data_IF_117210775140
#
_entry.id   IF_117210775140
#
_cell.length_a   1.000
_cell.length_b   1.000
_cell.length_c   1.000
_cell.angle_alpha   90.00
_cell.angle_beta   90.00
_cell.angle_gamma   90.00
#
_symmetry.space_group_name_H-M   'P 1'
#
loop_
_entity.id
_entity.type
_entity.pdbx_description
1 polymer ?
#
# COMPACT_ATOMS: atom_id res chain seq x y z
N UNK A 1 -65.74 25.68 8.02
CA UNK A 1 -65.85 24.34 7.57
C UNK A 1 -65.08 23.89 6.28
N UNK A 2 -64.11 23.55 5.89
CA UNK A 2 -63.95 22.48 5.82
C UNK A 2 -64.46 21.60 4.58
N UNK A 3 -63.56 20.55 3.56
CA UNK A 3 -62.41 20.31 3.97
C UNK A 3 -61.84 20.02 2.07
N UNK A 4 -60.89 19.59 1.72
CA UNK A 4 -60.81 18.65 0.35
C UNK A 4 -59.96 18.60 -0.63
N UNK A 5 -58.66 18.59 -0.85
CA UNK A 5 -58.19 18.01 -2.39
C UNK A 5 -58.53 16.64 -2.74
N UNK A 6 -58.22 16.18 -3.33
CA UNK A 6 -57.72 17.02 -5.26
C UNK A 6 -58.92 16.34 -6.48
N UNK A 7 -58.49 16.24 -7.41
CA UNK A 7 -56.93 16.53 -8.41
C UNK A 7 -57.48 17.13 -9.94
N UNK A 8 -56.04 16.90 -10.54
CA UNK A 8 -56.48 16.56 -12.18
C UNK A 8 -56.30 18.00 -12.89
N UNK A 9 -55.45 18.52 -13.37
CA UNK A 9 -55.30 19.37 -14.68
C UNK A 9 -55.31 18.92 -16.18
N UNK A 10 -55.87 19.31 -16.97
CA UNK A 10 -56.01 18.39 -18.83
C UNK A 10 -55.45 19.02 -19.17
N UNK A 11 -55.56 18.70 -20.41
CA UNK A 11 -56.18 17.67 -21.28
C UNK A 11 -55.06 16.74 -22.18
N UNK A 12 -55.52 15.90 -23.04
CA UNK A 12 -54.93 15.17 -23.95
C UNK A 12 -55.29 15.40 -25.37
N UNK A 13 -53.62 15.44 -25.91
CA UNK A 13 -53.71 15.24 -27.72
C UNK A 13 -54.58 15.76 -28.66
N UNK A 14 -53.78 15.91 -30.31
CA UNK A 14 -53.62 14.69 -31.05
C UNK A 14 -52.52 15.02 -31.85
N UNK A 15 -51.48 14.14 -32.62
CA UNK A 15 -50.98 14.35 -33.77
C UNK A 15 -49.39 14.46 -34.04
N UNK A 16 -49.01 12.97 -34.63
CA UNK A 16 -47.83 13.13 -35.50
C UNK A 16 -47.61 12.99 -36.80
N UNK A 17 -46.97 12.90 -37.96
CA UNK A 17 -45.53 13.06 -38.01
C UNK A 17 -45.20 14.56 -38.99
N UNK A 18 -43.72 14.42 -38.94
CA UNK A 18 -42.89 14.83 -40.44
C UNK A 18 -41.91 14.32 -40.24
N UNK A 19 -41.55 13.50 -41.69
CA UNK A 19 -40.20 12.81 -41.85
C UNK A 19 -39.44 13.77 -42.79
N UNK A 20 -38.47 13.87 -42.39
CA UNK A 20 -37.27 14.66 -43.08
C UNK A 20 -36.37 13.85 -43.52
N UNK A 21 -35.28 13.61 -45.03
CA UNK A 21 -34.86 12.62 -45.79
C UNK A 21 -33.58 11.65 -44.63
N UNK A 22 -33.55 10.42 -45.41
CA UNK A 22 -32.00 10.02 -45.11
C UNK A 22 -31.07 10.08 -46.44
N UNK A 23 -29.75 10.13 -46.00
CA UNK A 23 -28.22 9.98 -46.77
C UNK A 23 -28.60 9.62 -47.82
N UNK A 24 -27.92 9.53 -48.85
CA UNK A 24 -27.45 8.08 -50.14
C UNK A 24 -26.41 7.45 -49.62
N UNK A 25 -26.25 5.91 -50.47
CA UNK A 25 -25.93 4.73 -49.25
C UNK A 25 -24.55 4.97 -49.86
N UNK A 26 -23.98 3.90 -49.05
CA UNK A 26 -22.32 2.51 -49.80
C UNK A 26 -21.81 3.15 -50.33
N UNK A 27 -20.46 2.91 -49.38
CA UNK A 27 -19.37 2.54 -49.37
C UNK A 27 -18.82 2.09 -47.91
N UNK A 28 -19.34 1.03 -47.04
CA UNK A 28 -18.06 0.45 -46.06
C UNK A 28 -16.88 -0.33 -46.63
N UNK A 29 -15.48 -0.23 -46.26
CA UNK A 29 -15.00 -1.35 -46.72
C UNK A 29 -13.39 -0.26 -46.48
N UNK A 30 -12.31 -1.21 -45.90
CA UNK A 30 -11.17 -1.02 -46.27
C UNK A 30 -10.20 -0.07 -45.09
N UNK A 31 -10.14 -0.55 -43.83
CA UNK A 31 -9.10 -0.68 -43.01
C UNK A 31 -7.90 0.91 -43.08
N UNK A 32 -8.79 1.90 -42.56
CA UNK A 32 -7.55 3.45 -41.74
C UNK A 32 -7.74 3.34 -40.36
N UNK A 33 -7.33 2.40 -39.31
CA UNK A 33 -5.85 2.91 -38.91
C UNK A 33 -5.59 4.12 -38.78
N UNK A 34 -5.76 5.18 -37.45
CA UNK A 34 -5.40 5.90 -36.67
C UNK A 34 -6.69 6.02 -35.83
N UNK A 35 -6.18 5.85 -34.62
CA UNK A 35 -5.34 5.98 -33.47
C UNK A 35 -4.68 7.62 -32.97
N UNK A 36 -5.05 8.10 -32.17
CA UNK A 36 -5.55 7.88 -30.42
C UNK A 36 -6.22 8.64 -29.78
N UNK A 37 -7.86 7.91 -28.97
CA UNK A 37 -8.12 8.71 -27.81
C UNK A 37 -6.95 8.89 -27.05
N UNK A 38 -6.09 9.53 -26.75
CA UNK A 38 -5.42 9.66 -25.50
C UNK A 38 -6.49 9.70 -23.99
N UNK A 39 -6.65 8.55 -23.65
CA UNK A 39 -6.98 8.48 -22.01
C UNK A 39 -5.84 8.96 -21.79
N UNK A 40 -5.90 9.49 -20.84
CA UNK A 40 -4.94 10.05 -19.92
C UNK A 40 -4.50 9.21 -18.80
N UNK A 41 -3.71 8.21 -18.78
CA UNK A 41 -3.84 7.19 -17.63
C UNK A 41 -3.81 7.77 -16.39
N UNK A 42 -4.36 7.74 -15.76
CA UNK A 42 -4.56 8.05 -14.55
C UNK A 42 -3.30 7.41 -13.35
N UNK A 43 -1.83 7.74 -13.73
CA UNK A 43 -1.05 7.55 -13.17
C UNK A 43 -1.38 6.85 -11.64
N UNK A 44 -1.41 5.64 -11.53
CA UNK A 44 -1.70 5.10 -10.02
C UNK A 44 -0.52 5.98 -8.59
N UNK A 45 -1.16 6.20 -8.05
CA UNK A 45 -0.73 6.50 -6.60
C UNK A 45 0.28 5.49 -5.83
N UNK A 46 1.00 5.07 -6.95
CA UNK A 46 2.42 3.95 -6.20
C UNK A 46 2.99 4.60 -5.03
N UNK A 47 2.68 4.79 -3.67
CA UNK A 47 2.85 5.18 -2.57
C UNK A 47 4.23 4.34 -2.02
N UNK A 48 3.71 3.00 -2.82
CA UNK A 48 4.77 1.61 -2.22
C UNK A 48 5.97 2.13 -2.49
N UNK A 49 6.12 2.46 -3.94
CA UNK A 49 7.46 2.58 -4.40
C UNK A 49 8.36 3.23 -4.01
N UNK A 50 8.01 4.44 -3.61
CA UNK A 50 8.31 6.02 -2.64
C UNK A 50 9.02 5.58 -1.35
N UNK A 51 8.62 4.63 -0.47
CA UNK A 51 9.30 4.25 0.91
C UNK A 51 10.07 2.89 0.40
N UNK A 52 10.49 2.31 -0.67
CA UNK A 52 11.50 1.35 -0.91
C UNK A 52 12.69 2.46 -1.26
N UNK A 53 12.83 3.15 -1.70
CA UNK A 53 14.17 3.94 -2.33
C UNK A 53 14.52 4.78 -1.28
N UNK A 54 13.58 5.85 -0.17
CA UNK A 54 13.98 6.04 0.93
C UNK A 54 14.99 6.09 1.95
N UNK A 55 15.05 4.43 1.60
CA UNK A 55 15.14 3.88 3.02
C UNK A 55 16.39 2.64 2.47
N UNK A 56 17.14 2.68 1.59
CA UNK A 56 18.53 1.81 1.47
C UNK A 56 19.93 1.74 2.37
N UNK A 57 18.89 1.18 3.57
CA UNK A 57 20.12 1.04 4.86
C UNK A 57 20.99 0.13 4.41
N UNK A 58 21.75 -0.35 4.04
CA UNK A 58 22.75 -1.52 3.75
C UNK A 58 22.75 -2.17 5.61
N UNK A 59 22.11 -3.06 6.01
CA UNK A 59 22.26 -3.91 7.09
C UNK A 59 23.49 -4.54 7.35
N UNK A 60 23.93 -4.45 8.24
CA UNK A 60 24.99 -5.35 9.01
C UNK A 60 24.98 -5.72 10.14
N UNK A 61 25.52 -6.91 10.60
CA UNK A 61 25.12 -7.74 11.89
C UNK A 61 25.69 -7.04 13.01
N UNK A 62 24.60 -7.18 13.49
CA UNK A 62 24.81 -6.46 15.70
C UNK A 62 25.11 -8.13 16.11
N UNK A 63 25.77 -7.64 17.40
CA UNK A 63 25.92 -8.50 18.37
C UNK A 63 24.86 -9.12 18.50
N UNK A 64 25.02 -10.61 19.65
CA UNK A 64 23.93 -11.80 19.98
C UNK A 64 22.80 -11.01 21.29
N UNK A 65 22.18 -10.53 21.24
CA UNK A 65 21.05 -10.21 22.64
C UNK A 65 21.80 -10.85 24.26
N UNK A 66 22.15 -11.82 23.54
CA UNK A 66 22.38 -12.83 25.03
C UNK A 66 24.28 -12.68 25.86
N UNK A 67 25.15 -12.07 24.88
CA UNK A 67 26.26 -11.98 24.86
C UNK A 67 26.80 -10.86 25.04
N UNK A 68 25.41 -9.56 25.86
CA UNK A 68 26.02 -8.51 26.02
C UNK A 68 25.38 -8.36 27.43
N UNK A 69 25.96 -7.50 28.29
CA UNK A 69 25.44 -6.76 29.67
C UNK A 69 24.42 -6.05 29.85
N UNK A 70 23.04 -6.55 31.31
CA UNK A 70 22.51 -5.78 31.12
C UNK A 70 21.93 -4.14 31.10
N UNK A 71 23.56 -3.68 31.13
CA UNK A 71 23.50 -2.30 30.95
C UNK A 71 23.50 -1.72 29.23
N UNK A 72 23.74 -2.65 28.35
CA UNK A 72 23.99 -2.56 27.53
C UNK A 72 22.54 -2.69 26.52
N UNK A 73 21.92 -4.15 26.79
CA UNK A 73 20.89 -5.18 26.27
C UNK A 73 19.46 -4.01 25.45
N UNK A 74 19.12 -3.08 25.69
CA UNK A 74 18.52 -2.00 25.72
C UNK A 74 18.70 -1.56 24.41
N UNK A 75 20.06 -0.94 24.51
CA UNK A 75 20.56 -0.11 23.60
C UNK A 75 20.52 -0.96 22.59
N UNK A 76 21.04 -2.07 22.40
CA UNK A 76 21.16 -3.09 21.07
C UNK A 76 20.07 -3.58 21.05
N UNK A 77 18.67 -3.69 22.02
CA UNK A 77 17.18 -4.20 21.44
C UNK A 77 16.87 -3.34 20.49
N UNK A 78 16.80 -1.51 20.85
CA UNK A 78 16.35 -0.71 19.99
C UNK A 78 16.92 -0.61 18.87
N UNK A 79 18.53 -0.92 18.75
CA UNK A 79 19.65 -0.87 17.10
C UNK A 79 18.61 -2.19 16.49
N UNK A 80 18.33 -3.40 17.19
CA UNK A 80 18.20 -4.47 16.27
C UNK A 80 16.50 -4.05 15.70
N UNK A 81 15.63 -3.68 16.95
CA UNK A 81 14.65 -2.82 16.54
C UNK A 81 14.19 -2.05 15.26
N UNK A 82 15.25 -1.22 15.05
CA UNK A 82 15.39 -0.48 14.04
C UNK A 82 15.75 -0.74 12.80
N UNK A 83 17.10 -1.84 12.96
CA UNK A 83 16.94 -2.28 11.79
C UNK A 83 16.19 -3.60 11.07
N UNK A 84 15.18 -4.22 11.73
CA UNK A 84 14.22 -4.50 11.79
C UNK A 84 12.67 -3.58 10.96
N UNK A 85 13.05 -2.68 10.65
CA UNK A 85 12.17 -1.38 10.21
C UNK A 85 12.47 -1.33 8.82
N UNK A 86 13.41 -2.05 8.44
CA UNK A 86 14.26 -1.71 6.85
C UNK A 86 13.00 -2.63 5.85
N UNK A 87 12.82 -2.00 5.06
CA UNK A 87 11.82 -2.49 4.44
C UNK A 87 12.75 -3.05 3.03
N UNK A 88 12.55 -4.07 2.68
CA UNK A 88 13.01 -5.07 1.47
C UNK A 88 11.43 -5.21 0.54
N UNK A 89 12.32 -5.41 -0.53
CA UNK A 89 11.26 -5.76 -1.82
C UNK A 89 11.80 -7.31 -2.08
N UNK A 90 10.45 -8.00 -1.79
CA UNK A 90 10.50 -9.71 -2.12
C UNK A 90 9.90 -9.83 -3.40
N UNK A 91 9.62 -9.06 -3.96
CA UNK A 91 9.43 -9.53 -5.41
C UNK A 91 10.98 -9.77 -6.46
N UNK A 92 11.93 -8.86 -6.12
CA UNK A 92 13.09 -9.13 -6.35
C UNK A 92 13.96 -10.46 -4.95
N UNK A 93 14.09 -11.44 -5.73
CA UNK A 93 14.30 -12.66 -4.57
C UNK A 93 15.63 -12.56 -4.21
N UNK A 94 16.62 -11.78 -5.19
CA UNK A 94 18.33 -11.59 -5.69
C UNK A 94 18.73 -10.16 -4.47
N UNK A 95 17.90 -9.42 -5.14
CA UNK A 95 18.68 -8.44 -4.36
C UNK A 95 18.56 -8.41 -2.39
N UNK A 96 19.33 -7.87 -2.01
CA UNK A 96 19.61 -7.46 -0.35
C UNK A 96 19.84 -8.93 -0.05
N UNK A 97 19.74 -10.06 -0.46
CA UNK A 97 20.33 -11.40 0.32
C UNK A 97 20.68 -11.44 1.56
N UNK A 98 21.54 -10.36 2.02
CA UNK A 98 22.41 -9.99 2.87
C UNK A 98 21.79 -9.59 3.94
N UNK A 99 20.57 -8.49 3.47
CA UNK A 99 20.29 -7.59 4.24
C UNK A 99 19.04 -8.41 4.89
N UNK A 100 18.16 -9.05 4.10
CA UNK A 100 17.03 -10.17 4.21
C UNK A 100 17.73 -10.99 5.15
N UNK A 101 18.98 -11.57 5.32
CA UNK A 101 19.27 -12.81 6.09
C UNK A 101 19.63 -12.12 7.57
N UNK A 102 20.32 -10.82 7.40
CA UNK A 102 20.67 -10.16 9.14
C UNK A 102 19.01 -9.86 9.43
N UNK A 103 17.92 -9.20 8.86
CA UNK A 103 17.07 -9.00 9.52
C UNK A 103 16.20 -10.16 9.83
N UNK A 104 16.34 -11.64 9.11
CA UNK A 104 15.83 -12.37 9.38
C UNK A 104 16.69 -13.45 11.15
N UNK A 105 17.82 -12.88 11.32
CA UNK A 105 18.38 -13.74 12.31
C UNK A 105 18.26 -12.67 13.33
N UNK A 106 17.97 -11.29 13.30
CA UNK A 106 18.23 -10.28 14.23
C UNK A 106 16.25 -10.47 14.62
N UNK A 107 15.60 -10.69 14.01
CA UNK A 107 13.98 -11.12 14.29
C UNK A 107 13.25 -11.95 15.17
N UNK A 108 14.68 -13.02 14.91
CA UNK A 108 14.29 -14.84 15.66
C UNK A 108 15.31 -14.19 17.10
N UNK A 109 16.03 -13.11 17.40
CA UNK A 109 17.12 -13.11 18.39
C UNK A 109 15.98 -12.25 19.45
N UNK A 110 14.98 -11.17 18.57
CA UNK A 110 14.19 -10.41 19.42
C UNK A 110 13.04 -11.26 19.88
N UNK A 111 12.51 -12.28 19.41
CA UNK A 111 11.71 -13.22 19.50
C UNK A 111 11.67 -14.13 21.17
N UNK A 112 13.47 -14.73 20.67
CA UNK A 112 14.36 -15.59 21.96
C UNK A 112 14.26 -14.44 23.10
N UNK A 113 14.88 -13.20 22.85
CA UNK A 113 15.12 -12.34 23.83
C UNK A 113 13.67 -12.14 25.07
N UNK A 114 12.71 -11.29 24.11
CA UNK A 114 11.36 -11.07 24.87
C UNK A 114 10.94 -12.82 25.44
N UNK A 115 10.85 -13.66 24.99
CA UNK A 115 10.47 -15.19 25.83
C UNK A 115 11.27 -15.28 26.76
N UNK A 116 12.47 -15.26 26.67
CA UNK A 116 13.68 -15.71 27.66
C UNK A 116 14.13 -14.37 29.07
N UNK A 117 14.33 -13.69 28.28
CA UNK A 117 14.74 -12.13 29.33
C UNK A 117 13.63 -11.59 30.07
N UNK A 118 13.38 -11.79 31.37
CA UNK A 118 12.61 -10.94 32.47
C UNK A 118 12.86 -9.43 32.27
N UNK A 119 11.57 -8.84 32.15
CA UNK A 119 11.92 -7.37 32.35
C UNK A 119 12.75 -6.26 31.09
N UNK A 120 12.93 -6.81 30.08
CA UNK A 120 13.25 -6.89 28.83
C UNK A 120 12.79 -5.93 27.89
N UNK A 121 11.36 -5.64 28.33
CA UNK A 121 10.23 -4.81 27.97
C UNK A 121 9.66 -3.69 28.83
N UNK A 122 10.82 -2.13 28.15
CA UNK A 122 10.51 -1.41 29.29
C UNK A 122 9.46 -0.12 28.87
N UNK A 123 9.06 1.07 29.08
CA UNK A 123 8.64 2.17 28.58
C UNK A 123 9.27 2.64 27.51
N UNK A 124 10.48 2.99 27.19
CA UNK A 124 11.16 3.34 26.05
C UNK A 124 11.15 2.63 25.31
N UNK A 125 11.17 1.65 24.80
CA UNK A 125 11.72 0.61 23.90
C UNK A 125 9.83 0.11 23.40
N UNK A 126 8.68 0.53 23.91
CA UNK A 126 8.00 0.10 23.11
C UNK A 126 7.40 1.22 22.09
N UNK A 127 8.07 2.76 22.10
CA UNK A 127 7.80 3.25 20.45
C UNK A 127 8.71 2.63 18.83
N UNK A 128 9.66 2.33 19.35
CA UNK A 128 10.76 1.25 18.21
C UNK A 128 9.79 0.32 18.01
N UNK A 129 9.56 -0.40 19.12
CA UNK A 129 8.57 -1.93 18.62
C UNK A 129 7.44 -1.16 17.83
N UNK A 130 6.41 -0.76 18.03
CA UNK A 130 4.99 -0.01 17.39
C UNK A 130 5.92 0.37 16.13
N UNK A 131 6.95 1.24 16.08
CA UNK A 131 7.81 1.75 14.60
C UNK A 131 8.09 0.56 13.86
N UNK A 132 8.48 -0.49 14.24
CA UNK A 132 8.44 -1.51 13.95
C UNK A 132 7.55 -2.61 12.90
N UNK A 133 6.84 -2.91 14.07
CA UNK A 133 5.82 -3.23 13.47
C UNK A 133 4.97 -2.38 12.53
N UNK A 134 4.68 -1.22 12.68
CA UNK A 134 3.94 -0.29 11.64
C UNK A 134 4.92 -0.62 10.18
N UNK A 135 5.73 -0.27 10.24
CA UNK A 135 6.79 -0.27 8.90
C UNK A 135 6.80 -1.31 8.19
N UNK A 136 6.63 -2.46 8.68
CA UNK A 136 6.73 -3.85 8.38
C UNK A 136 5.19 -4.05 7.39
N UNK A 137 5.44 -4.42 5.78
CA UNK A 137 4.65 -4.67 5.26
C UNK A 137 4.00 -6.10 4.90
N UNK A 138 2.92 -6.39 5.37
CA UNK A 138 2.46 -7.42 4.86
C UNK A 138 2.81 -7.97 4.04
N UNK A 139 2.99 -9.12 3.61
CA UNK A 139 2.86 -10.33 2.37
C UNK A 139 1.96 -9.85 1.29
#
# INVERSE_FOLDING_TARGET
>A
METKLPPASTPTSPSSPGLSPVPPPDKVDGFSRRSLRRARPRRSHSSSQFRYQSNQQELTPLPLLKDVPASELHDLLSRKLAQCGVMFDFLDCVADLKGKEVKRAALNELVECVGSTRGVLIEPVYPDIIRMVSARPRL
#
